data_IF_707835102578
#
_entry.id   IF_707835102578
#
_cell.length_a   1.000
_cell.length_b   1.000
_cell.length_c   1.000
_cell.angle_alpha   90.00
_cell.angle_beta   90.00
_cell.angle_gamma   90.00
#
_symmetry.space_group_name_H-M   'P 1'
#
loop_
_entity.id
_entity.type
_entity.pdbx_description
1 polymer ?
#
# COMPACT_ATOMS: atom_id res chain seq x y z
N UNK A 1 -41.80 31.94 43.03
CA UNK A 1 -40.71 31.51 43.06
C UNK A 1 -41.07 29.76 42.70
N UNK A 2 -42.27 29.59 42.86
CA UNK A 2 -42.16 27.60 42.45
C UNK A 2 -42.09 26.91 41.14
N UNK A 3 -42.53 28.58 40.29
CA UNK A 3 -42.41 28.70 39.03
C UNK A 3 -41.11 28.47 38.18
N UNK A 4 -40.20 29.13 38.04
CA UNK A 4 -38.31 28.83 38.22
C UNK A 4 -37.61 28.10 38.64
N UNK A 5 -38.34 27.21 40.00
CA UNK A 5 -37.33 26.19 40.28
C UNK A 5 -37.87 24.86 39.21
N UNK A 6 -39.24 25.12 38.78
CA UNK A 6 -39.83 24.26 37.70
C UNK A 6 -39.13 24.68 35.99
N UNK A 7 -38.33 25.63 35.50
CA UNK A 7 -38.47 25.73 34.59
C UNK A 7 -36.83 25.18 34.58
N UNK A 8 -36.23 25.60 35.73
CA UNK A 8 -34.32 25.17 35.81
C UNK A 8 -34.46 23.94 35.85
N UNK A 9 -35.47 23.33 36.53
CA UNK A 9 -35.50 21.31 36.35
C UNK A 9 -35.27 21.08 34.95
N UNK A 10 -36.50 21.82 33.97
CA UNK A 10 -36.47 21.22 32.94
C UNK A 10 -35.48 21.47 31.60
N UNK A 11 -34.85 22.79 32.02
CA UNK A 11 -33.31 23.06 31.67
C UNK A 11 -32.42 21.96 31.90
N UNK A 12 -32.07 22.02 33.35
CA UNK A 12 -31.77 20.50 33.39
C UNK A 12 -31.62 19.43 32.73
N UNK A 13 -32.77 18.80 32.56
CA UNK A 13 -32.85 17.63 32.98
C UNK A 13 -32.75 17.37 30.74
N UNK A 14 -32.95 18.48 29.99
CA UNK A 14 -32.68 19.24 28.72
C UNK A 14 -30.86 18.89 28.40
N UNK A 15 -30.73 19.67 29.33
CA UNK A 15 -28.84 19.43 29.12
C UNK A 15 -28.10 18.15 29.67
N UNK A 16 -29.17 17.62 30.06
CA UNK A 16 -27.94 16.18 30.65
C UNK A 16 -28.52 14.79 29.49
N UNK A 17 -30.09 15.42 29.05
CA UNK A 17 -30.35 14.09 27.61
C UNK A 17 -29.24 14.62 26.63
N UNK A 18 -28.99 15.99 26.25
CA UNK A 18 -28.07 16.23 25.32
C UNK A 18 -26.75 16.14 25.27
N UNK A 19 -26.40 15.78 26.53
CA UNK A 19 -24.78 15.71 26.77
C UNK A 19 -24.79 13.52 26.64
N UNK A 20 -26.45 12.87 26.64
CA UNK A 20 -26.03 11.34 26.74
C UNK A 20 -25.65 11.26 25.18
N UNK A 21 -26.26 12.24 24.19
CA UNK A 21 -26.16 11.33 22.86
C UNK A 21 -24.98 11.70 22.03
N UNK A 22 -23.73 12.12 22.81
CA UNK A 22 -22.38 11.75 22.29
C UNK A 22 -21.45 10.68 22.56
N UNK A 23 -21.71 9.78 21.77
CA UNK A 23 -21.54 8.22 21.62
C UNK A 23 -20.99 7.84 20.30
N UNK A 24 -20.17 8.75 19.84
CA UNK A 24 -19.64 8.59 18.30
C UNK A 24 -18.42 7.19 18.48
N UNK A 25 -19.23 6.11 17.93
CA UNK A 25 -18.49 5.12 18.18
C UNK A 25 -16.83 5.04 17.05
N UNK A 26 -15.85 4.60 18.06
CA UNK A 26 -14.22 4.68 17.19
C UNK A 26 -14.18 3.59 16.09
N UNK A 27 -15.16 2.09 16.20
CA UNK A 27 -15.15 0.93 15.55
C UNK A 27 -14.65 1.72 13.52
N UNK A 28 -14.70 2.88 13.04
CA UNK A 28 -14.37 3.02 11.71
C UNK A 28 -13.21 3.26 11.59
N UNK A 29 -12.05 3.17 12.25
CA UNK A 29 -10.86 3.20 12.06
C UNK A 29 -9.97 1.81 12.51
N UNK A 30 -10.45 0.74 12.84
CA UNK A 30 -9.43 -0.65 12.60
C UNK A 30 -9.72 -1.40 11.59
N UNK A 31 -8.35 -1.92 11.21
CA UNK A 31 -7.80 -2.90 10.27
C UNK A 31 -8.56 -4.35 11.15
N UNK A 32 -8.65 -5.53 9.93
CA UNK A 32 -9.28 -6.56 10.14
C UNK A 32 -10.19 -7.33 11.29
N UNK A 33 -11.26 -6.59 11.56
CA UNK A 33 -12.33 -6.31 12.29
C UNK A 33 -12.64 -7.57 12.89
N UNK A 34 -12.97 -8.59 11.80
CA UNK A 34 -13.58 -9.58 11.77
C UNK A 34 -12.68 -10.99 12.07
N UNK A 35 -11.11 -10.49 12.35
CA UNK A 35 -10.34 -11.57 12.81
C UNK A 35 -10.60 -12.16 14.09
N UNK A 36 -10.58 -13.42 14.36
CA UNK A 36 -10.54 -14.23 15.83
C UNK A 36 -9.86 -14.81 16.40
N UNK A 37 -9.43 -14.28 17.52
CA UNK A 37 -7.82 -15.17 18.70
C UNK A 37 -8.44 -16.88 17.71
N UNK A 38 -7.23 -17.02 17.05
CA UNK A 38 -6.82 -18.88 17.25
C UNK A 38 -7.44 -18.99 15.80
N UNK A 39 -8.20 -18.25 15.03
CA UNK A 39 -8.65 -18.68 14.08
C UNK A 39 -7.56 -18.43 12.52
N UNK A 40 -7.39 -19.80 11.75
CA UNK A 40 -7.17 -19.39 10.62
C UNK A 40 -7.56 -19.19 9.60
N UNK A 41 -6.66 -18.28 8.97
CA UNK A 41 -7.23 -17.55 7.55
C UNK A 41 -6.71 -17.96 6.24
N UNK A 42 -7.03 -18.00 5.00
CA UNK A 42 -6.95 -18.22 4.09
C UNK A 42 -5.89 -16.92 3.04
N UNK A 43 -5.01 -17.19 2.45
CA UNK A 43 -3.94 -16.27 1.67
C UNK A 43 -4.05 -16.95 0.41
N UNK A 44 -4.19 -15.86 -0.56
CA UNK A 44 -4.21 -16.39 -1.58
C UNK A 44 -2.42 -16.08 -2.44
N UNK A 45 -2.02 -17.98 -2.33
CA UNK A 45 -0.76 -17.95 -2.71
C UNK A 45 -0.26 -18.02 -4.23
N UNK A 46 -1.24 -17.50 -5.05
CA UNK A 46 -1.63 -17.68 -6.60
C UNK A 46 -1.25 -16.10 -6.89
N UNK A 47 -1.60 -15.38 -5.98
CA UNK A 47 -0.95 -13.85 -6.16
C UNK A 47 0.70 -13.87 -6.11
N UNK A 48 1.76 -14.42 -6.89
CA UNK A 48 2.49 -14.25 -7.25
C UNK A 48 3.18 -12.60 -7.90
N UNK A 49 3.84 -12.01 -7.66
CA UNK A 49 4.83 -11.31 -7.84
C UNK A 49 5.07 -11.72 -9.51
N UNK A 50 4.61 -11.80 -10.84
CA UNK A 50 5.42 -11.96 -11.94
C UNK A 50 6.34 -10.80 -13.10
N UNK A 51 6.93 -11.18 -13.72
CA UNK A 51 8.25 -10.32 -13.99
C UNK A 51 7.74 -9.69 -15.39
N UNK A 52 7.60 -8.43 -15.33
CA UNK A 52 7.25 -7.83 -16.55
C UNK A 52 8.20 -6.73 -17.20
N UNK A 53 7.79 -6.70 -18.98
CA UNK A 53 8.23 -6.05 -19.01
C UNK A 53 9.19 -4.31 -18.71
N UNK A 54 10.65 -4.22 -18.89
CA UNK A 54 11.60 -3.21 -18.26
C UNK A 54 11.19 -3.41 -16.67
N UNK A 55 11.26 -4.64 -16.24
CA UNK A 55 11.78 -5.38 -14.95
C UNK A 55 13.36 -5.38 -15.31
N UNK A 56 13.88 -5.32 -13.84
CA UNK A 56 15.40 -5.47 -13.61
C UNK A 56 15.67 -6.53 -12.69
N UNK A 57 16.67 -7.76 -13.01
CA UNK A 57 16.69 -8.97 -12.20
C UNK A 57 18.30 -9.04 -11.79
N UNK A 58 18.27 -9.06 -10.78
CA UNK A 58 19.80 -9.52 -9.94
C UNK A 58 19.45 -10.77 -9.98
N UNK A 59 20.12 -12.15 -10.97
CA UNK A 59 20.22 -13.08 -11.15
C UNK A 59 21.74 -13.93 -10.44
N UNK A 60 21.68 -14.48 -9.98
CA UNK A 60 23.05 -14.84 -9.31
C UNK A 60 23.26 -16.55 -9.47
N UNK A 61 23.73 -16.86 -9.76
CA UNK A 61 24.37 -18.65 -10.34
C UNK A 61 25.33 -19.12 -8.93
N UNK A 62 24.59 -20.04 -8.36
CA UNK A 62 25.91 -20.77 -7.24
C UNK A 62 25.84 -22.09 -7.62
N UNK A 63 27.04 -22.77 -6.99
CA UNK A 63 26.77 -24.11 -6.97
C UNK A 63 28.44 -24.72 -6.23
N UNK A 64 28.48 -26.32 -6.16
CA UNK A 64 29.53 -26.67 -4.84
C UNK A 64 30.93 -26.40 -5.84
N UNK A 65 30.86 -25.93 -7.34
CA UNK A 65 32.76 -25.63 -7.34
C UNK A 65 32.32 -24.38 -8.10
N UNK A 66 32.75 -23.30 -6.83
CA UNK A 66 32.78 -21.91 -7.69
C UNK A 66 32.79 -21.05 -9.22
N UNK A 67 34.38 -21.57 -9.39
CA UNK A 67 34.78 -21.50 -10.43
C UNK A 67 33.90 -21.79 -11.64
N UNK A 68 33.15 -22.77 -11.45
CA UNK A 68 31.85 -23.03 -12.57
C UNK A 68 31.07 -22.14 -12.96
N UNK A 69 30.54 -21.35 -11.91
CA UNK A 69 29.39 -20.28 -11.77
C UNK A 69 29.75 -18.91 -12.48
N UNK A 70 31.38 -18.70 -12.12
CA UNK A 70 31.63 -17.24 -12.72
C UNK A 70 31.26 -16.93 -13.61
N UNK A 71 31.35 -17.77 -15.28
CA UNK A 71 31.05 -17.38 -16.27
C UNK A 71 29.75 -17.24 -16.38
N UNK A 72 29.01 -17.19 -15.54
CA UNK A 72 26.33 -16.88 -15.35
C UNK A 72 27.09 -15.78 -14.46
N UNK A 73 27.94 -15.52 -13.82
CA UNK A 73 27.27 -14.13 -13.10
C UNK A 73 28.16 -13.23 -13.75
N UNK A 74 28.83 -13.50 -14.64
CA UNK A 74 30.08 -12.32 -15.56
C UNK A 74 28.82 -11.60 -16.27
N UNK A 75 28.52 -9.96 -16.12
CA UNK A 75 27.76 -9.16 -16.62
C UNK A 75 27.93 -8.93 -18.70
N UNK A 76 27.45 -9.56 -19.16
CA UNK A 76 27.80 -9.38 -20.68
C UNK A 76 28.30 -7.81 -21.39
N UNK A 77 29.49 -7.55 -21.69
CA UNK A 77 30.24 -6.06 -21.83
C UNK A 77 31.45 -6.27 -20.85
N UNK A 78 31.45 -6.72 -20.38
CA UNK A 78 32.81 -5.74 -19.29
C UNK A 78 33.74 -6.55 -20.19
N UNK A 79 34.18 -6.45 -20.60
CA UNK A 79 35.77 -7.39 -21.19
C UNK A 79 36.33 -6.76 -22.32
N UNK A 80 37.41 -5.97 -22.28
CA UNK A 80 38.37 -4.97 -23.58
C UNK A 80 38.91 -6.02 -24.12
N UNK A 81 38.85 -6.35 -25.26
CA UNK A 81 40.19 -7.19 -25.18
C UNK A 81 41.41 -5.65 -25.77
N UNK A 82 42.80 -5.71 -24.33
CA UNK A 82 43.64 -4.97 -24.87
C UNK A 82 44.78 -5.07 -26.22
N UNK A 83 44.97 -4.04 -26.71
CA UNK A 83 45.93 -4.11 -27.60
C UNK A 83 47.03 -5.31 -27.52
N UNK A 84 47.64 -5.49 -26.82
CA UNK A 84 48.51 -6.72 -27.04
C UNK A 84 47.94 -7.82 -26.17
N UNK A 85 46.99 -8.46 -26.51
CA UNK A 85 45.92 -9.82 -26.36
C UNK A 85 45.76 -9.79 -25.15
N UNK A 86 45.79 -9.07 -24.28
CA UNK A 86 45.13 -9.35 -22.83
C UNK A 86 43.75 -9.22 -22.73
N UNK A 87 42.92 -9.59 -21.91
CA UNK A 87 41.70 -9.47 -22.05
C UNK A 87 41.25 -8.74 -20.16
N UNK A 88 40.84 -7.60 -20.55
CA UNK A 88 41.10 -6.69 -18.83
C UNK A 88 39.30 -6.14 -19.33
N UNK A 89 39.11 -6.97 -17.69
CA UNK A 89 37.49 -5.93 -17.57
C UNK A 89 37.56 -5.11 -18.01
N UNK A 90 36.42 -4.41 -18.48
CA UNK A 90 35.85 -3.30 -19.15
C UNK A 90 35.69 -2.73 -17.91
N UNK A 91 36.07 -1.37 -17.53
CA UNK A 91 35.83 -0.72 -16.17
C UNK A 91 34.84 -0.31 -16.50
N UNK A 92 33.37 -1.43 -16.20
CA UNK A 92 31.60 -1.01 -16.14
C UNK A 92 31.16 0.36 -15.31
N UNK A 93 32.08 1.37 -15.69
CA UNK A 93 31.34 2.30 -14.86
C UNK A 93 29.95 2.88 -15.27
N UNK A 94 29.37 2.42 -16.00
CA UNK A 94 28.11 3.03 -16.27
C UNK A 94 27.10 2.17 -16.16
N UNK A 95 26.81 0.76 -16.48
CA UNK A 95 26.28 -0.31 -16.43
C UNK A 95 25.37 -0.38 -15.45
N UNK A 96 24.23 -0.26 -15.61
CA UNK A 96 23.20 -0.45 -14.97
C UNK A 96 22.94 -1.98 -14.12
N UNK A 97 23.81 -2.25 -12.62
CA UNK A 97 23.46 -3.43 -12.35
C UNK A 97 21.96 -4.26 -12.72
N UNK A 98 22.79 -5.55 -12.94
CA UNK A 98 21.25 -6.55 -13.35
C UNK A 98 21.08 -6.82 -14.86
N UNK A 99 19.70 -7.84 -14.88
CA UNK A 99 19.40 -7.86 -16.34
C UNK A 99 18.16 -7.51 -16.41
N UNK A 100 18.06 -6.48 -17.65
CA UNK A 100 16.65 -5.72 -17.77
C UNK A 100 16.11 -6.72 -18.86
N UNK A 101 14.77 -6.64 -18.61
CA UNK A 101 13.78 -7.23 -19.37
C UNK A 101 13.24 -6.72 -20.59
N UNK A 102 13.79 -7.03 -21.78
CA UNK A 102 13.31 -6.10 -23.32
C UNK A 102 11.42 -6.01 -23.28
N UNK A 103 11.46 -5.44 -24.63
CA UNK A 103 10.06 -5.51 -24.87
C UNK A 103 9.61 -6.05 -25.30
N UNK A 104 9.98 -7.51 -26.05
CA UNK A 104 9.39 -8.84 -26.13
C UNK A 104 9.45 -9.94 -25.00
N UNK A 105 9.91 -9.28 -24.11
CA UNK A 105 10.08 -9.99 -22.34
C UNK A 105 11.02 -10.93 -22.32
N UNK A 106 12.33 -10.74 -23.04
CA UNK A 106 13.13 -11.60 -22.97
C UNK A 106 14.41 -11.11 -21.62
N UNK A 107 15.10 -11.51 -21.30
CA UNK A 107 16.59 -11.28 -20.91
C UNK A 107 17.53 -12.17 -22.32
N UNK A 108 18.58 -11.26 -22.04
CA UNK A 108 20.16 -11.73 -22.27
C UNK A 108 20.92 -12.25 -21.52
N UNK A 109 20.82 -13.57 -21.16
CA UNK A 109 21.76 -14.23 -19.64
C UNK A 109 23.39 -14.93 -20.56
N UNK A 110 24.34 -14.59 -19.76
CA UNK A 110 25.61 -14.86 -20.22
C UNK A 110 25.58 -16.72 -20.80
N UNK A 111 26.26 -16.87 -21.87
CA UNK A 111 26.25 -18.49 -22.33
C UNK A 111 25.06 -18.93 -22.62
N UNK A 112 23.61 -19.05 -22.10
CA UNK A 112 22.35 -19.13 -22.35
C UNK A 112 21.47 -18.62 -23.43
N UNK A 113 22.80 -17.14 -23.37
CA UNK A 113 21.90 -16.22 -24.68
C UNK A 113 20.37 -15.29 -24.24
N UNK A 114 19.04 -15.45 -25.32
CA UNK A 114 18.12 -14.63 -24.89
C UNK A 114 16.82 -15.91 -24.50
N UNK A 115 16.65 -15.35 -23.33
CA UNK A 115 15.58 -15.82 -22.14
C UNK A 115 13.92 -16.10 -21.72
N UNK A 116 13.23 -15.84 -22.43
CA UNK A 116 12.34 -15.62 -22.53
C UNK A 116 11.40 -15.56 -20.79
N UNK A 117 11.39 -14.93 -20.15
CA UNK A 117 10.97 -14.23 -18.59
C UNK A 117 9.37 -13.66 -18.43
N UNK A 118 9.12 -12.90 -19.11
CA UNK A 118 7.89 -12.11 -18.47
C UNK A 118 6.86 -13.08 -18.78
N UNK A 119 5.93 -12.66 -17.68
CA UNK A 119 4.85 -13.42 -17.47
C UNK A 119 4.83 -14.95 -16.22
N UNK A 120 6.28 -15.18 -15.97
CA UNK A 120 6.76 -15.94 -15.08
C UNK A 120 7.26 -15.37 -13.93
N UNK A 121 6.71 -16.35 -12.90
CA UNK A 121 7.43 -15.90 -11.63
C UNK A 121 9.13 -15.91 -11.22
N UNK A 122 9.38 -14.79 -10.54
CA UNK A 122 10.54 -15.48 -10.35
C UNK A 122 11.39 -16.96 -9.98
N UNK A 123 10.61 -17.52 -9.38
CA UNK A 123 10.42 -19.45 -8.84
C UNK A 123 10.85 -19.55 -10.68
N UNK A 124 9.85 -19.76 -11.47
CA UNK A 124 9.88 -20.21 -12.57
C UNK A 124 10.79 -19.51 -13.21
N UNK A 125 11.53 -18.45 -13.48
CA UNK A 125 12.62 -18.00 -14.15
C UNK A 125 13.65 -18.71 -13.16
N UNK A 126 13.86 -18.29 -12.04
CA UNK A 126 15.16 -19.79 -11.34
C UNK A 126 15.07 -20.80 -12.02
N UNK A 127 13.53 -21.68 -12.03
CA UNK A 127 13.94 -23.29 -12.39
C UNK A 127 14.36 -23.40 -13.71
N UNK A 128 13.84 -22.43 -14.55
CA UNK A 128 14.03 -22.68 -16.26
C UNK A 128 15.13 -22.00 -16.34
N UNK A 129 16.18 -21.15 -15.75
CA UNK A 129 17.72 -20.52 -15.93
C UNK A 129 18.48 -21.82 -15.30
N UNK A 130 17.85 -22.61 -14.04
CA UNK A 130 18.68 -23.98 -13.53
C UNK A 130 18.36 -24.60 -14.74
N UNK A 131 17.55 -25.16 -15.09
CA UNK A 131 17.38 -26.29 -15.91
C UNK A 131 17.97 -25.94 -17.36
N UNK A 132 18.45 -25.22 -18.19
CA UNK A 132 19.24 -24.67 -18.96
C UNK A 132 20.78 -25.28 -18.87
N UNK A 133 21.07 -24.45 -17.36
CA UNK A 133 22.67 -24.57 -17.01
C UNK A 133 22.94 -26.47 -16.74
N UNK A 134 21.70 -26.91 -16.55
CA UNK A 134 22.23 -28.58 -16.24
C UNK A 134 22.11 -29.21 -17.27
N UNK A 135 20.89 -28.65 -18.52
CA UNK A 135 20.56 -29.67 -19.28
C UNK A 135 21.75 -29.63 -20.24
N UNK A 136 22.27 -28.47 -20.52
CA UNK A 136 23.27 -27.70 -21.10
C UNK A 136 25.02 -28.32 -20.92
N UNK A 137 25.03 -29.36 -19.64
CA UNK A 137 26.32 -29.90 -19.01
C UNK A 137 27.17 -28.81 -18.42
N UNK A 138 25.99 -27.75 -18.09
CA UNK A 138 27.65 -26.74 -17.92
C UNK A 138 27.70 -26.80 -16.01
N UNK A 139 26.55 -27.16 -15.94
CA UNK A 139 26.90 -27.54 -13.75
C UNK A 139 25.43 -28.02 -13.74
N UNK A 140 25.92 -29.37 -12.83
CA UNK A 140 24.91 -30.43 -12.79
C UNK A 140 24.26 -30.46 -11.49
N UNK A 141 24.37 -29.59 -10.24
CA UNK A 141 23.49 -29.09 -9.76
C UNK A 141 23.12 -27.30 -9.27
N UNK A 142 23.01 -26.38 -10.55
CA UNK A 142 23.27 -25.29 -10.20
C UNK A 142 21.88 -24.35 -9.56
N UNK A 143 22.20 -23.67 -8.15
CA UNK A 143 21.24 -22.67 -7.93
C UNK A 143 21.21 -21.49 -8.26
N UNK A 144 20.11 -21.05 -8.70
CA UNK A 144 19.80 -19.37 -9.37
C UNK A 144 18.92 -19.00 -8.20
N UNK A 145 19.47 -18.04 -7.73
CA UNK A 145 18.63 -17.01 -7.01
C UNK A 145 18.78 -15.60 -7.98
N UNK A 146 17.27 -14.82 -7.51
CA UNK A 146 16.96 -13.83 -8.70
C UNK A 146 15.78 -13.36 -7.59
N UNK A 147 16.18 -11.89 -8.22
CA UNK A 147 15.20 -10.84 -7.15
C UNK A 147 15.38 -9.49 -8.12
N UNK A 148 14.18 -8.30 -7.81
CA UNK A 148 13.94 -7.36 -8.31
C UNK A 148 14.80 -6.57 -8.07
N UNK A 149 15.47 -5.81 -8.61
CA UNK A 149 16.33 -4.63 -8.18
C UNK A 149 15.59 -3.69 -8.71
N UNK A 150 14.36 -2.96 -9.05
CA UNK A 150 13.78 -2.18 -9.34
C UNK A 150 12.07 -2.16 -8.94
N UNK A 151 11.87 -3.22 -8.17
CA UNK A 151 10.47 -3.46 -7.30
C UNK A 151 10.01 -2.21 -6.58
N UNK A 152 8.89 -1.57 -7.32
CA UNK A 152 8.29 -0.39 -6.85
C UNK A 152 6.98 -0.36 -6.83
N UNK A 153 6.29 0.57 -5.89
CA UNK A 153 4.58 0.43 -6.25
C UNK A 153 4.71 2.13 -5.75
N UNK A 154 3.50 2.90 -6.13
CA UNK A 154 2.99 4.27 -5.54
C UNK A 154 2.20 4.15 -4.42
N UNK A 155 1.66 5.12 -3.75
CA UNK A 155 0.54 5.34 -3.12
C UNK A 155 0.55 6.62 -2.96
N UNK A 156 -1.25 7.08 -3.52
CA UNK A 156 -1.63 7.99 -3.57
C UNK A 156 -3.21 7.73 -2.42
N UNK A 157 -3.81 9.26 -2.10
CA UNK A 157 -4.58 9.69 -2.04
C UNK A 157 -4.98 9.78 -0.78
N UNK A 158 -5.63 9.19 0.33
CA UNK A 158 -5.57 9.67 1.66
C UNK A 158 -4.94 8.66 2.92
N UNK A 159 -3.05 9.12 2.49
CA UNK A 159 -2.25 8.39 3.24
C UNK A 159 -1.90 9.39 3.66
N UNK A 160 -0.76 9.29 4.90
CA UNK A 160 0.43 10.28 5.05
C UNK A 160 1.66 10.53 4.38
N UNK A 161 1.89 9.90 3.93
CA UNK A 161 3.55 9.38 3.19
C UNK A 161 2.61 9.34 1.61
N UNK A 162 2.71 10.12 0.78
CA UNK A 162 1.74 10.06 -0.90
C UNK A 162 3.47 10.25 -0.97
N UNK A 163 3.91 9.35 -2.41
CA UNK A 163 5.01 8.90 -3.02
C UNK A 163 4.96 7.72 -3.82
N UNK A 164 6.43 7.31 -4.66
CA UNK A 164 6.87 5.83 -4.93
C UNK A 164 7.78 5.25 -4.08
N UNK A 165 7.08 3.77 -3.64
CA UNK A 165 7.96 3.43 -3.04
C UNK A 165 9.08 2.10 -3.15
N UNK A 166 10.23 1.82 -2.85
CA UNK A 166 10.64 0.24 -3.60
C UNK A 166 10.59 -0.42 -2.31
N UNK A 167 10.19 -1.78 -2.86
CA UNK A 167 10.49 -2.68 -1.83
C UNK A 167 11.89 -3.72 -1.95
N UNK A 168 12.25 -3.92 -0.83
CA UNK A 168 13.54 -4.42 -0.64
C UNK A 168 12.90 -6.12 -0.57
N UNK A 169 13.42 -6.85 -2.05
CA UNK A 169 13.02 -7.85 -1.96
C UNK A 169 11.87 -8.54 -3.12
N UNK A 170 11.44 -9.69 -2.98
CA UNK A 170 10.54 -10.58 -3.94
C UNK A 170 8.85 -9.94 -4.00
N UNK A 171 8.38 -9.17 -2.98
CA UNK A 171 6.95 -9.43 -2.29
C UNK A 171 6.21 -8.42 -1.29
N UNK A 172 5.61 -7.61 -1.39
CA UNK A 172 5.00 -6.43 -0.14
C UNK A 172 3.62 -6.80 -0.58
N UNK A 173 2.96 -7.02 1.30
CA UNK A 173 1.56 -6.63 0.65
C UNK A 173 0.65 -5.34 0.68
N UNK A 174 -0.68 -5.05 0.49
CA UNK A 174 -0.91 -3.82 0.19
C UNK A 174 -0.81 -3.35 1.98
N UNK A 175 -0.95 -4.11 3.07
CA UNK A 175 -0.92 -3.59 4.40
C UNK A 175 0.66 -3.04 4.57
N UNK A 176 1.02 -3.46 4.44
CA UNK A 176 2.91 -2.97 4.52
C UNK A 176 3.29 -2.05 3.48
N UNK A 177 2.23 -2.25 2.30
CA UNK A 177 2.51 -0.65 1.49
C UNK A 177 2.11 0.28 1.97
N UNK A 178 0.91 0.24 2.86
CA UNK A 178 0.30 1.57 3.82
C UNK A 178 0.90 1.71 4.39
N UNK A 179 1.12 0.41 5.65
CA UNK A 179 2.34 1.21 6.63
C UNK A 179 3.45 1.70 6.40
N UNK A 180 4.20 1.84 5.25
CA UNK A 180 5.35 2.19 4.56
C UNK A 180 5.05 3.92 3.98
N UNK A 181 3.99 3.67 3.99
CA UNK A 181 3.33 5.43 3.28
C UNK A 181 2.72 5.86 4.93
N UNK A 182 3.35 6.07 5.66
CA UNK A 182 3.01 6.39 7.20
C UNK A 182 1.63 6.42 7.61
N UNK A 183 1.02 5.18 7.28
CA UNK A 183 -0.47 4.50 7.89
C UNK A 183 -1.36 5.39 7.29
N UNK A 184 -2.70 5.30 7.10
CA UNK A 184 -4.40 5.94 6.70
C UNK A 184 -4.22 7.56 7.22
N UNK A 185 -4.66 8.55 7.21
CA UNK A 185 -4.85 9.57 7.61
C UNK A 185 -6.46 9.38 7.95
N UNK A 186 -6.90 10.29 8.92
CA UNK A 186 -7.95 10.06 9.11
C UNK A 186 -9.38 10.08 8.32
N UNK A 187 -9.09 11.03 7.48
CA UNK A 187 -10.14 10.78 6.11
C UNK A 187 -10.41 9.43 5.33
N UNK A 188 -9.56 8.87 5.66
CA UNK A 188 -9.41 7.47 4.76
C UNK A 188 -10.40 6.58 4.89
N UNK A 189 -10.84 6.15 3.69
CA UNK A 189 -11.88 5.36 3.21
C UNK A 189 -11.22 3.58 3.27
N UNK A 190 -11.55 2.71 4.31
CA UNK A 190 -10.91 1.47 4.57
C UNK A 190 -11.50 0.55 3.72
N UNK A 191 -12.74 0.66 3.38
CA UNK A 191 -13.65 0.03 2.52
C UNK A 191 -13.30 0.07 1.19
N UNK A 192 -12.46 1.11 0.66
CA UNK A 192 -12.42 1.76 -0.78
C UNK A 192 -11.01 1.54 -1.09
N UNK A 193 -9.93 0.41 -0.84
CA UNK A 193 -8.45 0.93 -0.98
C UNK A 193 -8.45 0.16 -2.49
N UNK A 194 -8.34 0.84 -3.50
CA UNK A 194 -8.00 0.77 -4.72
C UNK A 194 -6.64 -0.02 -5.24
N UNK A 195 -6.00 -0.39 -6.11
CA UNK A 195 -5.33 -1.13 -6.21
C UNK A 195 -5.53 -1.13 -7.66
N UNK A 196 -4.73 -0.58 -8.85
CA UNK A 196 -4.54 -0.14 -10.34
C UNK A 196 -3.23 -0.82 -10.78
N UNK A 197 -3.59 -1.84 -11.52
CA UNK A 197 -2.73 -2.66 -12.04
C UNK A 197 -2.77 -2.89 -13.82
N UNK A 198 -1.23 -2.82 -14.38
CA UNK A 198 -1.74 -3.04 -15.67
C UNK A 198 -1.93 -4.20 -15.77
N UNK A 199 -2.38 -4.85 -16.36
CA UNK A 199 -3.15 -6.30 -16.69
C UNK A 199 -2.60 -6.24 -18.49
N UNK A 200 -2.03 -6.85 -18.91
CA UNK A 200 -2.31 -7.48 -20.91
C UNK A 200 -2.45 -5.96 -21.51
N UNK A 201 -1.24 -4.85 -20.95
CA UNK A 201 -1.16 -3.48 -21.59
C UNK A 201 -2.17 -2.34 -21.53
N UNK A 202 -3.43 -3.64 -20.24
CA UNK A 202 -4.69 -2.45 -20.02
C UNK A 202 -4.70 -1.84 -18.49
N UNK A 203 -5.31 -0.83 -18.26
CA UNK A 203 -5.35 -0.62 -16.68
C UNK A 203 -6.51 -1.21 -16.10
N UNK A 204 -6.19 -1.91 -14.98
CA UNK A 204 -7.24 -2.38 -14.17
C UNK A 204 -7.58 -1.86 -13.04
N UNK A 205 -8.75 -1.84 -11.97
CA UNK A 205 -8.90 -1.45 -10.92
C UNK A 205 -9.39 -2.46 -9.78
N UNK A 206 -8.94 -2.61 -8.87
CA UNK A 206 -9.05 -3.82 -7.66
C UNK A 206 -9.49 -2.60 -6.42
N UNK A 207 -10.78 -2.80 -5.80
CA UNK A 207 -11.39 -2.44 -4.85
C UNK A 207 -10.94 -3.30 -3.80
N UNK A 208 -10.12 -2.74 -2.43
CA UNK A 208 -10.32 -3.70 -1.46
C UNK A 208 -10.45 -3.22 -0.21
N UNK A 209 -11.34 -4.00 0.86
CA UNK A 209 -11.72 -3.14 2.08
C UNK A 209 -10.65 -4.03 3.13
N UNK A 210 -10.17 -2.97 3.37
CA UNK A 210 -9.18 -3.26 4.52
C UNK A 210 -9.64 -3.93 6.10
N UNK A 211 -10.84 -3.52 6.21
CA UNK A 211 -11.74 -3.61 7.40
C UNK A 211 -11.65 -5.46 7.97
N UNK A 212 -11.55 -6.27 6.92
CA UNK A 212 -12.16 -7.79 7.02
C UNK A 212 -11.09 -8.45 6.46
N UNK A 213 -10.64 -9.84 7.26
CA UNK A 213 -10.09 -10.55 6.26
C UNK A 213 -10.08 -11.14 5.25
N UNK A 214 -11.60 -10.91 4.51
CA UNK A 214 -11.18 -11.15 3.03
C UNK A 214 -10.01 -10.71 2.07
N UNK A 215 -9.60 -9.20 2.05
CA UNK A 215 -8.46 -9.03 1.70
C UNK A 215 -6.87 -9.92 1.48
N UNK A 216 -6.88 -10.70 2.46
CA UNK A 216 -6.10 -12.18 2.40
C UNK A 216 -6.31 -12.82 0.91
N UNK A 217 -8.10 -13.09 0.38
CA UNK A 217 -8.19 -13.22 -0.25
C UNK A 217 -8.16 -12.60 -1.76
N UNK A 218 -7.92 -11.53 -1.83
CA UNK A 218 -8.01 -10.76 -2.63
C UNK A 218 -6.44 -10.98 -3.92
N UNK A 219 -7.12 -10.51 -5.35
CA UNK A 219 -5.45 -10.68 -6.29
C UNK A 219 -4.42 -9.68 -6.16
N UNK A 220 -4.98 -9.01 -5.07
CA UNK A 220 -4.00 -7.52 -4.97
C UNK A 220 -3.49 -7.27 -3.81
N UNK A 221 -3.67 -8.89 -3.03
CA UNK A 221 -3.19 -8.84 -1.52
C UNK A 221 -1.61 -8.58 -1.46
N UNK A 222 -0.96 -9.33 -2.69
CA UNK A 222 0.39 -8.76 -3.00
C UNK A 222 0.45 -7.85 -3.95
N UNK A 223 1.33 -6.78 -3.91
CA UNK A 223 1.42 -5.98 -5.03
C UNK A 223 2.58 -6.57 -6.00
N UNK A 224 2.14 -5.83 -7.25
CA UNK A 224 3.22 -6.56 -7.99
C UNK A 224 3.90 -5.04 -8.29
N UNK A 225 5.06 -5.35 -9.74
CA UNK A 225 5.37 -4.31 -9.50
C UNK A 225 4.97 -2.79 -10.49
N UNK A 226 5.31 -1.84 -10.35
CA UNK A 226 4.32 -0.39 -10.42
C UNK A 226 2.85 -0.67 -10.35
N UNK A 227 2.61 -0.99 -9.77
CA UNK A 227 1.01 -1.06 -9.14
C UNK A 227 1.07 0.30 -8.18
N UNK A 228 -0.34 1.17 -8.12
CA UNK A 228 -0.68 1.96 -7.81
C UNK A 228 -1.96 1.68 -6.34
N UNK A 229 -1.57 2.03 -5.55
CA UNK A 229 -2.46 1.90 -4.32
C UNK A 229 -3.02 3.36 -3.64
N UNK A 230 -4.68 3.54 -4.11
CA UNK A 230 -4.93 4.60 -4.28
C UNK A 230 -5.82 4.20 -2.79
N UNK A 231 -5.77 5.01 -1.99
CA UNK A 231 -6.73 5.17 -0.75
C UNK A 231 -7.88 6.71 -0.83
N UNK A 232 -9.03 5.92 -1.30
CA UNK A 232 -10.14 6.94 -1.58
C UNK A 232 -10.31 7.97 -0.60
N UNK A 233 -10.33 9.24 0.12
CA UNK A 233 -10.56 10.34 0.87
C UNK A 233 -12.18 9.62 1.04
N UNK A 234 -12.38 9.46 2.47
CA UNK A 234 -13.72 9.99 2.70
C UNK A 234 -14.40 11.93 2.14
N UNK A 235 -15.16 12.08 1.41
CA UNK A 235 -16.17 13.07 1.28
C UNK A 235 -16.72 13.45 2.14
N UNK A 236 -15.79 14.95 3.02
CA UNK A 236 -16.45 15.43 3.97
C UNK A 236 -17.40 16.57 2.81
N UNK A 237 -18.68 16.06 2.52
CA UNK A 237 -19.35 17.26 2.16
C UNK A 237 -19.45 18.49 2.93
N UNK A 238 -18.73 19.26 2.88
CA UNK A 238 -17.76 20.57 4.22
C UNK A 238 -19.21 21.51 4.08
N UNK A 239 -20.48 21.21 3.25
CA UNK A 239 -22.00 21.70 3.54
C UNK A 239 -22.91 21.27 5.00
N UNK A 240 -22.82 19.91 4.97
CA UNK A 240 -23.30 19.27 6.29
C UNK A 240 -22.99 19.49 7.42
N UNK A 241 -21.55 19.23 7.52
CA UNK A 241 -20.78 19.46 9.21
C UNK A 241 -20.30 21.02 9.24
N UNK A 242 -20.36 21.88 8.59
CA UNK A 242 -20.04 23.52 8.35
C UNK A 242 -21.58 24.11 8.70
N UNK A 243 -22.60 23.32 7.86
CA UNK A 243 -24.23 23.61 8.46
C UNK A 243 -24.39 23.38 9.58
N UNK A 244 -23.95 22.20 10.28
CA UNK A 244 -24.37 21.89 11.40
C UNK A 244 -23.54 22.11 12.89
N UNK A 245 -22.13 22.74 12.68
CA UNK A 245 -21.56 23.40 13.22
C UNK A 245 -22.36 24.76 13.63
N UNK A 246 -22.50 25.62 12.23
CA UNK A 246 -22.83 27.01 12.60
C UNK A 246 -24.59 26.99 12.95
N UNK A 247 -25.29 25.98 12.92
CA UNK A 247 -26.63 25.74 13.77
C UNK A 247 -27.20 25.71 15.17
N UNK A 248 -25.69 24.59 15.76
CA UNK A 248 -25.25 24.31 16.93
C UNK A 248 -24.88 25.64 17.58
N UNK A 249 -23.94 26.27 16.90
CA UNK A 249 -23.70 27.42 17.35
C UNK A 249 -24.19 28.43 17.80
N UNK A 250 -25.20 28.58 16.47
CA UNK A 250 -26.17 30.18 16.09
C UNK A 250 -27.33 29.80 17.63
N UNK A 251 -27.59 28.44 17.83
CA UNK A 251 -28.74 27.80 18.58
C UNK A 251 -27.84 28.23 20.37
N UNK A 252 -27.40 28.05 20.35
CA UNK A 252 -26.31 28.42 21.47
C UNK A 252 -26.60 29.48 22.23
N UNK A 253 -25.70 30.50 20.96
CA UNK A 253 -25.85 32.22 21.22
C UNK A 253 -27.10 32.82 21.06
N UNK A 254 -28.27 31.87 20.79
CA UNK A 254 -29.67 32.28 21.09
C UNK A 254 -30.47 32.03 22.54
N UNK A 255 -29.41 30.63 23.02
CA UNK A 255 -29.90 30.37 24.38
C UNK A 255 -29.25 31.40 25.39
N UNK A 256 -28.22 31.44 25.09
CA UNK A 256 -27.34 32.86 26.10
C UNK A 256 -28.17 33.92 25.87
N UNK A 257 -28.75 34.74 25.25
CA UNK A 257 -29.45 36.09 25.17
C UNK A 257 -30.80 35.58 25.58
N UNK A 258 -31.61 34.66 25.49
CA UNK A 258 -32.80 34.57 26.07
C UNK A 258 -31.92 34.38 27.87
N UNK A 259 -30.99 33.15 27.83
CA UNK A 259 -30.84 33.41 29.37
C UNK A 259 -30.39 34.66 30.14
N UNK A 260 -30.09 36.10 29.56
CA UNK A 260 -29.25 36.56 29.92
C UNK A 260 -30.54 38.38 30.03
N UNK A 261 -31.74 37.92 28.90
CA UNK A 261 -32.69 38.81 28.61
C UNK A 261 -33.52 38.19 29.56
N UNK A 262 -34.04 37.24 30.35
CA UNK A 262 -34.47 36.70 31.53
C UNK A 262 -33.97 37.25 33.12
N UNK A 263 -32.24 37.14 33.38
CA UNK A 263 -31.79 37.91 34.01
C UNK A 263 -32.01 39.11 34.04
N UNK A 264 -31.83 39.80 33.20
CA UNK A 264 -32.29 41.09 33.42
C UNK A 264 -33.45 41.70 33.11
N UNK A 265 -35.04 41.09 33.51
CA UNK A 265 -35.88 41.31 33.66
C UNK A 265 -36.48 40.64 34.65
N UNK A 266 -35.78 40.03 35.32
CA UNK A 266 -36.14 39.81 36.81
C UNK A 266 -34.85 40.29 37.82
N UNK A 267 -33.74 40.86 37.11
CA UNK A 267 -33.29 41.60 38.14
C UNK A 267 -33.70 43.12 38.19
N UNK A 268 -34.88 43.57 36.98
CA UNK A 268 -35.68 44.79 36.73
C UNK A 268 -36.60 44.59 37.86
N UNK A 269 -37.46 43.68 38.23
CA UNK A 269 -38.78 43.55 38.99
C UNK A 269 -39.53 43.44 38.07
N UNK A 270 -39.30 43.18 36.88
CA UNK A 270 -40.89 42.92 35.83
C UNK A 270 -41.61 41.84 36.19
N UNK A 271 -40.42 41.06 36.17
CA UNK A 271 -41.16 39.79 35.99
C UNK A 271 -40.82 38.72 37.48
N UNK A 272 -41.72 38.84 38.31
CA UNK A 272 -41.81 38.07 39.60
C UNK A 272 -42.01 38.53 40.85
N UNK A 273 -43.18 39.94 40.49
CA UNK A 273 -43.84 40.60 41.70
C UNK A 273 -45.39 39.29 41.95
#
# INVERSE_FOLDING_TARGET
MKNLKRIVRVCLMVAAIVLSASCASPKKFVYLQDMETGKQYPINEEAVTIVHVNDRLDIKVSCRTPELAVPFNSQVGAYKLSTDGGVTAAGVETAEPGYRVDSDGNIIFPILGKINVAGKSLKQVSELIGGMISEGGYIKDPLVSIEFLNFKYTVLGAVNGKGTYTVDGDRITIIEAIAKAGDLSNNARLDRVAVIRTVGGKQEIFYNDIRTAEIFMSPTYYLQQNDIVYVEPKYKDKSGEDRAWQISSFVISLASLFSSLIWALTSAGIIGG
#
